data_IF_634887109610
#
_entry.id   IF_634887109610
#
_cell.length_a   1.000
_cell.length_b   1.000
_cell.length_c   1.000
_cell.angle_alpha   90.00
_cell.angle_beta   90.00
_cell.angle_gamma   90.00
#
_symmetry.space_group_name_H-M   'P 1'
#
loop_
_entity.id
_entity.type
_entity.pdbx_description
1 polymer ?
#
# COMPACT_ATOMS: atom_id res chain seq x y z
N UNK A 1 11.63 11.70 -2.68
CA UNK A 1 11.24 10.99 -1.19
C UNK A 1 11.77 9.95 -0.90
N UNK A 2 12.67 9.10 -0.45
CA UNK A 2 12.88 7.83 -0.25
C UNK A 2 12.38 7.59 1.23
N UNK A 3 11.51 6.44 0.99
CA UNK A 3 11.14 5.57 2.19
C UNK A 3 12.13 5.13 2.67
N UNK A 4 11.73 4.73 4.34
CA UNK A 4 12.27 4.10 5.35
C UNK A 4 11.62 2.63 5.46
N UNK A 5 12.60 1.87 5.90
CA UNK A 5 12.25 0.51 5.94
C UNK A 5 11.07 0.51 6.97
N UNK A 6 10.74 1.27 8.21
CA UNK A 6 9.73 1.50 9.23
C UNK A 6 8.45 2.24 8.68
N UNK A 7 8.84 2.51 7.58
CA UNK A 7 7.25 3.12 6.61
C UNK A 7 7.17 2.58 5.62
N UNK A 8 7.97 1.32 4.71
CA UNK A 8 7.50 0.35 4.65
C UNK A 8 6.73 -0.63 4.80
N UNK A 9 6.85 -0.75 6.17
CA UNK A 9 6.55 -2.03 7.21
C UNK A 9 5.71 -2.05 7.66
N UNK A 10 5.23 0.01 8.00
CA UNK A 10 3.84 0.45 8.48
C UNK A 10 2.67 0.84 7.01
N UNK A 11 3.32 0.76 6.06
CA UNK A 11 2.32 1.37 4.84
C UNK A 11 1.89 -0.26 4.54
N UNK A 12 2.98 -1.34 4.47
CA UNK A 12 2.07 -2.70 4.46
C UNK A 12 1.28 -3.73 4.87
N UNK A 13 1.46 -2.96 6.19
CA UNK A 13 -0.14 -3.06 7.41
C UNK A 13 -0.75 -2.53 7.59
N UNK A 14 -0.95 -1.44 6.92
CA UNK A 14 -2.11 -0.63 6.58
C UNK A 14 -2.69 -0.91 5.34
N UNK A 15 -2.13 -1.48 4.76
CA UNK A 15 -2.75 -2.47 2.81
C UNK A 15 -3.13 -3.23 3.08
N UNK A 16 -2.71 -4.15 3.80
CA UNK A 16 -2.74 -5.22 5.03
C UNK A 16 -2.39 -6.36 3.70
N UNK A 17 -1.14 -6.25 3.06
CA UNK A 17 -0.51 -7.20 1.88
C UNK A 17 0.41 -7.90 2.59
N UNK A 18 0.77 -9.63 2.58
CA UNK A 18 1.61 -10.15 2.86
C UNK A 18 2.80 -9.94 2.23
N UNK A 19 4.19 -9.78 2.47
CA UNK A 19 5.37 -9.44 2.35
C UNK A 19 5.86 -10.07 1.18
N UNK A 20 5.84 -11.35 1.14
CA UNK A 20 6.00 -11.87 0.06
C UNK A 20 5.11 -11.72 -1.32
N UNK A 21 3.99 -10.65 -1.28
CA UNK A 21 3.21 -10.49 -2.68
C UNK A 21 4.00 -9.09 -2.53
N UNK A 22 4.51 -8.25 -1.44
CA UNK A 22 4.70 -6.68 -2.07
C UNK A 22 5.84 -7.32 -2.31
N UNK A 23 7.01 -8.23 -2.01
CA UNK A 23 8.23 -8.47 -3.10
C UNK A 23 8.31 -8.69 -3.88
N UNK A 24 7.33 -9.39 -4.11
CA UNK A 24 7.22 -9.95 -6.04
C UNK A 24 6.64 -8.80 -6.56
N UNK A 25 5.73 -7.52 -6.24
CA UNK A 25 5.21 -6.82 -6.68
C UNK A 25 6.30 -5.44 -7.04
N UNK A 26 7.10 -5.71 -5.81
CA UNK A 26 8.22 -4.60 -5.89
C UNK A 26 9.63 -5.07 -7.22
N UNK A 27 9.62 -6.48 -7.01
CA UNK A 27 10.43 -7.26 -7.92
C UNK A 27 11.78 -7.57 -7.30
N UNK A 28 11.93 -7.54 -5.80
CA UNK A 28 13.02 -7.85 -4.68
C UNK A 28 12.19 -9.32 -3.86
N UNK A 29 13.90 -9.71 -3.56
CA UNK A 29 13.81 -10.61 -2.53
C UNK A 29 12.82 -10.35 -1.27
N UNK A 30 12.43 -11.64 -1.38
CA UNK A 30 10.93 -11.63 0.36
C UNK A 30 12.33 -11.37 1.55
N UNK A 31 13.60 -12.05 1.86
CA UNK A 31 14.21 -11.61 2.64
C UNK A 31 15.02 -10.32 2.85
N UNK A 32 15.09 -10.05 1.27
CA UNK A 32 15.46 -8.50 1.39
C UNK A 32 14.95 -7.29 2.20
N UNK A 33 13.07 -7.98 1.75
CA UNK A 33 12.17 -7.15 2.27
C UNK A 33 12.16 -6.96 3.39
N UNK A 34 12.44 -8.08 4.18
CA UNK A 34 12.40 -8.39 5.89
C UNK A 34 13.33 -7.48 6.28
N UNK A 35 14.47 -7.65 5.66
CA UNK A 35 15.38 -7.25 6.70
C UNK A 35 15.51 -5.46 6.29
N UNK A 36 15.03 -5.03 5.25
CA UNK A 36 15.29 -3.45 4.74
C UNK A 36 13.93 -3.15 6.10
N UNK A 37 12.82 -3.66 6.15
CA UNK A 37 11.87 -3.64 6.67
C UNK A 37 12.34 -3.25 8.27
N UNK A 38 13.09 -4.21 8.67
CA UNK A 38 13.63 -4.29 10.14
C UNK A 38 15.20 -3.07 9.95
N UNK A 39 15.16 -2.64 9.36
CA UNK A 39 16.40 -1.88 9.08
C UNK A 39 17.80 -2.50 9.40
N UNK A 40 18.05 -3.64 8.59
CA UNK A 40 18.77 -4.26 8.48
C UNK A 40 19.44 -4.10 6.95
N UNK A 41 19.48 -4.19 6.40
CA UNK A 41 19.59 -3.66 4.78
C UNK A 41 19.28 -2.46 4.01
N UNK A 42 20.32 -2.50 2.91
CA UNK A 42 19.45 -1.32 2.11
C UNK A 42 19.20 -1.82 0.48
N UNK A 43 18.14 -2.17 -0.01
CA UNK A 43 17.78 -2.59 -0.99
C UNK A 43 18.25 -1.37 -2.66
N UNK A 44 18.57 -0.33 -1.97
CA UNK A 44 19.29 0.32 -3.18
C UNK A 44 18.27 1.31 -3.27
N UNK A 45 18.03 2.26 -3.86
CA UNK A 45 17.33 3.88 -4.11
C UNK A 45 16.59 3.15 -5.15
N UNK A 46 16.31 2.68 -6.31
CA UNK A 46 15.50 2.04 -7.46
C UNK A 46 14.27 0.76 -6.47
N UNK A 47 15.15 0.25 -5.67
CA UNK A 47 14.25 -0.88 -5.08
C UNK A 47 13.51 -0.21 -4.01
N UNK A 48 13.83 0.89 -3.10
CA UNK A 48 13.06 1.81 -2.57
C UNK A 48 11.93 2.33 -3.50
N UNK A 49 12.09 2.97 -4.55
CA UNK A 49 11.22 3.53 -5.53
C UNK A 49 10.36 2.60 -5.96
N UNK A 50 10.19 1.38 -6.08
CA UNK A 50 9.50 0.45 -6.79
C UNK A 50 8.59 0.48 -5.60
N UNK A 51 9.38 -0.46 -4.09
CA UNK A 51 8.05 -0.66 -3.00
C UNK A 51 7.41 0.41 -2.81
N UNK A 52 8.19 1.72 -2.67
CA UNK A 52 6.69 3.02 -2.48
C UNK A 52 5.35 2.43 -3.51
N UNK A 53 5.95 2.58 -4.80
CA UNK A 53 4.44 2.58 -6.05
C UNK A 53 3.47 1.29 -5.70
N UNK A 54 4.38 0.06 -5.76
CA UNK A 54 3.61 -1.17 -4.90
C UNK A 54 3.02 -0.73 -3.80
N UNK A 55 3.09 -0.07 -2.96
CA UNK A 55 2.10 0.13 -1.61
C UNK A 55 1.40 1.42 -1.84
N UNK A 56 2.19 2.08 -2.46
CA UNK A 56 0.81 3.21 -3.10
C UNK A 56 -0.38 2.80 -3.93
N UNK A 57 -0.05 1.53 -4.94
CA UNK A 57 -1.21 0.87 -5.27
C UNK A 57 -2.05 -0.14 -4.76
N UNK A 58 -1.77 -0.08 -3.51
CA UNK A 58 -2.37 -0.97 -2.31
C UNK A 58 -3.23 0.21 -1.63
N UNK A 59 -3.33 1.63 -2.27
CA UNK A 59 -3.58 2.27 -0.88
C UNK A 59 -3.05 2.84 0.36
N UNK A 60 -1.55 2.62 -0.27
CA UNK A 60 -0.79 3.56 1.30
C UNK A 60 -0.93 4.82 0.36
N UNK A 61 -0.69 6.10 1.22
CA UNK A 61 -0.05 7.35 0.99
C UNK A 61 1.00 7.77 1.86
N UNK A 62 2.29 8.19 1.18
CA UNK A 62 3.33 8.30 2.13
C UNK A 62 3.43 9.89 2.44
N UNK A 63 3.45 10.26 3.74
CA UNK A 63 3.55 11.79 3.89
C UNK A 63 5.04 12.28 3.74
N UNK A 64 5.53 12.92 3.37
CA UNK A 64 7.21 13.65 3.74
C UNK A 64 6.92 14.14 5.11
N UNK A 65 8.24 14.91 5.16
CA UNK A 65 8.56 15.21 6.91
C UNK A 65 8.04 16.96 6.11
N UNK A 66 7.30 17.18 7.15
CA UNK A 66 7.42 19.01 6.94
C UNK A 66 7.42 19.47 8.56
N UNK A 67 7.51 20.64 8.48
CA UNK A 67 8.66 21.44 9.32
C UNK A 67 8.00 21.37 10.86
N UNK A 68 6.94 20.80 11.08
CA UNK A 68 5.89 20.39 12.12
C UNK A 68 6.01 18.93 12.35
N UNK A 69 5.53 17.64 11.69
CA UNK A 69 5.73 16.30 11.90
C UNK A 69 6.77 15.84 10.87
N UNK A 70 7.00 14.55 11.29
CA UNK A 70 8.01 13.68 11.13
C UNK A 70 7.57 12.55 9.76
N UNK A 71 8.27 11.89 8.80
CA UNK A 71 7.29 11.42 8.04
C UNK A 71 6.76 10.61 8.20
N UNK A 72 5.43 9.89 7.78
CA UNK A 72 4.22 9.48 7.72
C UNK A 72 3.70 8.26 7.16
N UNK A 73 2.66 7.70 6.89
CA UNK A 73 2.16 6.79 5.96
C UNK A 73 0.47 6.78 6.47
N UNK A 74 -0.55 6.93 6.03
CA UNK A 74 -1.94 6.87 6.07
C UNK A 74 -2.42 5.92 4.71
N UNK A 75 -4.21 5.70 4.75
CA UNK A 75 -5.02 5.02 3.74
C UNK A 75 -5.10 6.06 2.54
N UNK A 76 -5.49 5.98 1.75
CA UNK A 76 -5.90 6.83 0.38
C UNK A 76 -7.33 7.14 0.54
N UNK A 77 -7.81 5.90 1.01
CA UNK A 77 -9.66 5.99 1.48
C UNK A 77 -10.05 6.50 3.20
N UNK A 78 -10.49 6.59 3.40
CA UNK A 78 -11.49 7.21 4.66
C UNK A 78 -12.42 5.23 4.44
N UNK A 79 -12.75 5.04 6.18
CA UNK A 79 -13.48 3.97 6.65
C UNK A 79 -14.80 4.49 6.12
N UNK A 80 -15.18 5.70 5.55
CA UNK A 80 -16.57 6.27 5.13
C UNK A 80 -16.30 5.75 3.92
N UNK A 81 -15.45 6.51 2.72
CA UNK A 81 -15.14 5.48 1.52
C UNK A 81 -15.11 4.32 1.24
N UNK A 82 -14.89 3.92 1.34
CA UNK A 82 -14.57 2.07 1.56
C UNK A 82 -16.26 1.47 1.93
N UNK A 83 -16.64 1.78 2.88
CA UNK A 83 -18.06 1.38 3.25
C UNK A 83 -19.00 2.07 1.87
N UNK A 84 -18.89 3.12 1.55
CA UNK A 84 -19.50 3.86 0.44
C UNK A 84 -19.23 2.96 -0.92
N UNK A 85 -18.32 2.66 -1.23
CA UNK A 85 -17.98 1.75 -2.49
C UNK A 85 -18.58 0.29 -1.96
N UNK A 86 -18.19 -0.65 -1.23
CA UNK A 86 -19.06 -1.82 -0.72
C UNK A 86 -20.72 -1.70 -1.02
N UNK A 87 -20.95 -0.78 -0.14
CA UNK A 87 -22.72 -0.64 -0.60
C UNK A 87 -22.86 -0.29 -2.04
N UNK A 88 -21.75 0.09 -2.88
CA UNK A 88 -22.13 0.33 -4.48
C UNK A 88 -22.38 -1.12 -5.29
N UNK A 89 -21.26 -1.14 -4.60
CA UNK A 89 -20.97 -3.13 -5.70
C UNK A 89 -21.60 -3.78 -5.06
N UNK A 90 -22.56 -3.57 -3.96
CA UNK A 90 -23.80 -4.72 -3.39
C UNK A 90 -24.72 -4.30 -4.10
N UNK A 91 -25.47 -3.18 -4.97
CA UNK A 91 -26.40 -3.29 -5.45
C UNK A 91 -26.28 -3.53 -7.24
N UNK A 92 -26.05 -4.91 -7.34
CA UNK A 92 -26.49 -5.48 -8.41
C UNK A 92 -28.07 -5.07 -8.66
N UNK A 93 -28.42 -4.33 -9.84
CA UNK A 93 -29.39 -3.78 -10.02
C UNK A 93 -30.15 -5.11 -10.41
N UNK A 94 -31.31 -5.22 -10.37
CA UNK A 94 -32.54 -6.57 -11.12
C UNK A 94 -32.09 -6.91 -12.42
N UNK A 95 -31.68 -7.67 -12.34
CA UNK A 95 -31.21 -8.33 -14.06
C UNK A 95 -32.56 -8.41 -14.36
N UNK A 96 -33.01 -7.37 -15.54
CA UNK A 96 -33.90 -7.24 -16.31
C UNK A 96 -34.09 -8.33 -17.16
N UNK A 97 -35.18 -9.65 -16.86
CA UNK A 97 -35.55 -10.33 -17.80
C UNK A 97 -35.66 -9.63 -19.04
N UNK A 98 -34.96 -9.54 -19.75
CA UNK A 98 -35.01 -8.94 -21.03
C UNK A 98 -36.02 -10.04 -22.16
N UNK A 99 -37.44 -10.01 -21.35
CA UNK A 99 -38.18 -10.63 -22.49
C UNK A 99 -38.47 -10.04 -23.85
N UNK A 100 -37.73 -10.24 -24.96
CA UNK A 100 -37.93 -10.51 -26.24
C UNK A 100 -37.81 -11.03 -26.85
#
# INVERSE_FOLDING_TARGET
MQISGKLARAARALVEWPRDHVARLAGIDTPMLADFEAGRADPGDDAKARLRLVLEQGGAVFLPEDGEQGAGVRLKFTARDVRAINRMEGEGGPVGTDDV
#
